data_IF_014904911728
#
_entry.id   IF_014904911728
#
_cell.length_a   1.000
_cell.length_b   1.000
_cell.length_c   1.000
_cell.angle_alpha   90.00
_cell.angle_beta   90.00
_cell.angle_gamma   90.00
#
_symmetry.space_group_name_H-M   'P 1'
#
loop_
_entity.id
_entity.type
_entity.pdbx_description
1 polymer ?
#
# COMPACT_ATOMS: atom_id res chain seq x y z
N UNK A 1 18.97 15.09 19.29
CA UNK A 1 17.92 15.88 18.08
C UNK A 1 17.49 15.16 16.84
N UNK A 2 16.54 14.61 16.36
CA UNK A 2 16.06 14.02 14.79
C UNK A 2 16.25 15.24 13.67
N UNK A 3 17.13 14.68 12.46
CA UNK A 3 17.44 15.39 11.67
C UNK A 3 16.12 15.71 10.57
N UNK A 4 16.37 16.39 9.90
CA UNK A 4 14.65 16.44 8.98
C UNK A 4 15.78 15.44 8.04
N UNK A 5 14.52 14.77 7.40
CA UNK A 5 15.18 14.12 5.64
C UNK A 5 15.60 14.87 4.78
N UNK A 6 15.45 16.56 4.88
CA UNK A 6 16.14 16.85 3.51
C UNK A 6 17.64 17.45 4.03
N UNK A 7 18.05 17.40 5.60
CA UNK A 7 18.90 17.47 5.85
C UNK A 7 20.21 16.29 5.59
N UNK A 8 19.53 15.44 5.83
CA UNK A 8 19.93 13.97 5.10
C UNK A 8 20.37 14.01 4.18
N UNK A 9 19.66 14.19 2.63
CA UNK A 9 19.82 13.75 1.57
C UNK A 9 21.17 15.08 0.92
N UNK A 10 21.20 16.42 2.10
CA UNK A 10 21.67 17.47 1.31
C UNK A 10 23.28 17.20 2.04
N UNK A 11 23.70 15.80 3.18
CA UNK A 11 25.02 15.96 3.55
C UNK A 11 25.55 14.91 2.71
N UNK A 12 26.94 15.67 2.42
CA UNK A 12 27.80 14.47 1.41
C UNK A 12 28.29 13.04 2.19
N UNK A 13 28.53 11.77 2.23
CA UNK A 13 28.80 10.69 2.30
C UNK A 13 29.81 10.87 3.13
N UNK A 14 30.33 10.29 4.11
CA UNK A 14 31.80 10.34 4.70
C UNK A 14 32.52 9.22 3.87
N UNK A 15 33.60 10.14 2.83
CA UNK A 15 34.35 9.59 1.72
C UNK A 15 34.27 7.89 2.20
N UNK A 16 33.79 7.43 1.67
CA UNK A 16 34.37 6.24 1.02
C UNK A 16 35.48 4.82 1.71
N UNK A 17 34.94 5.07 2.85
CA UNK A 17 35.24 3.94 3.65
C UNK A 17 34.21 3.08 4.42
N UNK A 18 33.50 2.28 3.90
CA UNK A 18 32.20 0.91 4.33
C UNK A 18 33.49 -0.22 4.67
N UNK A 19 34.55 -0.02 5.56
CA UNK A 19 35.56 -1.06 5.86
C UNK A 19 34.56 -1.30 7.14
N UNK A 20 34.10 -2.80 7.01
CA UNK A 20 33.25 -3.62 8.06
C UNK A 20 34.08 -3.77 9.61
N UNK A 21 33.99 -2.46 9.96
CA UNK A 21 34.74 -2.39 11.35
C UNK A 21 33.66 -2.68 12.50
N UNK A 22 34.41 -3.40 13.46
CA UNK A 22 33.78 -4.61 14.29
C UNK A 22 33.18 -4.14 15.45
N UNK A 23 33.61 -2.79 15.56
CA UNK A 23 32.97 -2.16 17.16
C UNK A 23 32.80 -0.68 17.03
N UNK A 24 32.40 -0.08 15.90
CA UNK A 24 31.45 1.05 15.54
C UNK A 24 31.24 1.22 13.96
N UNK A 25 31.12 0.46 13.52
CA UNK A 25 30.64 0.32 11.53
C UNK A 25 29.78 1.27 11.17
N UNK A 26 30.08 2.25 10.19
CA UNK A 26 29.04 3.03 9.79
C UNK A 26 28.27 1.92 9.26
N UNK A 27 26.66 2.66 8.78
CA UNK A 27 25.86 2.50 8.45
C UNK A 27 25.80 2.41 6.76
N UNK A 28 25.78 0.95 6.45
CA UNK A 28 25.82 1.56 4.45
C UNK A 28 25.09 1.38 3.90
N UNK A 29 24.53 2.38 2.63
CA UNK A 29 23.76 2.16 2.14
C UNK A 29 24.03 0.46 0.80
N UNK A 30 22.85 -0.35 0.44
CA UNK A 30 23.34 -1.37 -0.31
C UNK A 30 23.25 -0.75 -1.75
N UNK A 31 23.06 0.19 -2.38
CA UNK A 31 22.80 0.97 -4.10
C UNK A 31 24.08 1.54 -3.80
N UNK A 32 24.49 2.70 -3.02
CA UNK A 32 25.50 3.34 -3.53
C UNK A 32 26.87 3.11 -2.11
N UNK A 33 26.64 1.81 -1.26
CA UNK A 33 28.23 2.01 -0.62
C UNK A 33 28.33 2.76 0.26
N UNK A 34 27.90 4.15 0.26
CA UNK A 34 27.68 5.27 1.51
C UNK A 34 27.48 4.56 2.66
N UNK A 35 28.78 5.25 3.55
CA UNK A 35 28.47 4.70 5.05
C UNK A 35 27.89 6.49 5.61
N UNK A 36 26.66 6.12 6.93
CA UNK A 36 26.04 6.61 7.79
C UNK A 36 26.54 6.23 9.14
N UNK A 37 25.73 7.02 10.22
CA UNK A 37 25.77 7.60 11.35
C UNK A 37 25.05 6.46 12.10
N UNK A 38 23.73 6.66 11.27
CA UNK A 38 22.74 5.47 11.87
C UNK A 38 22.19 4.63 11.14
N UNK A 39 21.27 3.36 11.25
CA UNK A 39 20.52 3.12 10.36
C UNK A 39 19.20 3.76 9.82
N UNK A 40 18.37 4.70 10.54
CA UNK A 40 17.76 5.97 10.12
C UNK A 40 18.06 6.39 8.81
N UNK A 41 19.12 6.83 9.08
CA UNK A 41 19.67 7.95 8.02
C UNK A 41 20.04 7.01 6.60
N UNK A 42 20.40 5.81 6.70
CA UNK A 42 20.83 4.69 5.59
C UNK A 42 19.07 5.34 5.29
N UNK A 43 18.22 5.08 5.52
CA UNK A 43 16.78 4.62 5.34
C UNK A 43 15.54 5.71 4.59
N UNK A 44 16.37 6.60 4.88
CA UNK A 44 16.14 8.32 4.76
C UNK A 44 16.66 8.43 3.19
N UNK A 45 17.98 8.31 3.17
CA UNK A 45 19.36 8.34 1.91
C UNK A 45 18.35 7.26 0.95
N UNK A 46 18.28 6.03 1.35
CA UNK A 46 17.79 4.98 0.20
C UNK A 46 16.61 5.49 -0.42
N UNK A 47 15.47 6.04 0.24
CA UNK A 47 14.08 6.29 0.07
C UNK A 47 14.17 7.42 -0.54
N UNK A 48 15.14 8.50 -0.62
CA UNK A 48 15.08 9.86 -1.72
C UNK A 48 16.16 9.68 -2.20
N UNK A 49 16.99 8.96 -2.31
CA UNK A 49 18.44 8.81 -3.40
C UNK A 49 17.98 7.77 -4.41
N UNK A 50 17.93 6.76 -4.00
CA UNK A 50 17.31 5.47 -4.68
C UNK A 50 16.12 5.29 -4.97
N UNK A 51 15.26 6.06 -5.09
CA UNK A 51 13.93 6.10 -5.08
C UNK A 51 13.61 5.38 -6.60
N UNK A 52 14.47 5.62 -7.43
CA UNK A 52 13.77 4.88 -8.87
C UNK A 52 14.17 3.64 -9.12
N UNK A 53 15.24 3.08 -8.25
CA UNK A 53 16.01 1.99 -8.34
C UNK A 53 15.39 1.00 -7.47
N UNK A 54 14.81 1.28 -6.39
CA UNK A 54 13.66 0.58 -5.79
C UNK A 54 12.31 0.18 -6.20
N UNK A 55 11.87 1.10 -6.98
CA UNK A 55 10.90 1.00 -8.09
C UNK A 55 11.05 0.09 -8.94
N UNK A 56 12.03 0.67 -9.94
CA UNK A 56 12.33 -0.19 -11.09
C UNK A 56 12.55 -1.81 -10.41
N UNK A 57 12.98 -2.36 -9.38
CA UNK A 57 13.33 -3.48 -8.96
C UNK A 57 11.30 -3.81 -8.48
N UNK A 58 10.40 -3.52 -7.97
CA UNK A 58 9.46 -3.39 -8.18
C UNK A 58 8.19 -3.84 -9.16
N UNK A 59 9.14 -3.31 -10.43
CA UNK A 59 8.17 -3.68 -11.89
C UNK A 59 8.70 -5.03 -12.32
N UNK A 60 9.73 -5.89 -11.77
CA UNK A 60 9.46 -6.98 -12.02
C UNK A 60 8.94 -7.88 -11.58
N UNK A 61 7.80 -8.69 -11.97
CA UNK A 61 7.08 -9.83 -11.21
C UNK A 61 7.50 -11.03 -10.74
N UNK A 62 9.04 -11.44 -11.38
CA UNK A 62 9.64 -12.56 -11.39
C UNK A 62 10.77 -12.13 -10.14
N UNK A 63 10.97 -10.99 -9.31
CA UNK A 63 11.76 -10.86 -8.04
C UNK A 63 10.99 -10.70 -6.66
N UNK A 64 11.35 -11.54 -5.69
CA UNK A 64 11.14 -11.57 -4.33
C UNK A 64 10.76 -10.88 -3.95
N UNK A 65 10.57 -9.28 -3.71
CA UNK A 65 11.04 -8.54 -2.71
C UNK A 65 10.04 -7.96 -1.88
N UNK A 66 10.36 -7.59 -0.51
CA UNK A 66 9.60 -6.95 0.73
C UNK A 66 9.52 -5.59 0.39
N UNK A 67 7.75 -5.29 0.12
CA UNK A 67 8.12 -4.11 -0.01
C UNK A 67 7.74 -2.96 1.10
N UNK A 68 8.16 -3.83 2.05
CA UNK A 68 8.37 -3.02 3.42
C UNK A 68 9.68 -2.10 3.80
N UNK A 69 10.61 -3.64 3.27
CA UNK A 69 12.13 -3.10 3.78
C UNK A 69 12.94 -3.02 2.00
N UNK A 70 12.11 -3.48 1.26
CA UNK A 70 13.11 -3.68 -0.45
C UNK A 70 13.95 -4.91 0.06
N UNK A 71 14.10 -5.54 0.65
CA UNK A 71 15.35 -6.74 0.52
C UNK A 71 14.59 -7.72 -0.38
N UNK A 72 15.10 -8.33 -1.42
CA UNK A 72 15.15 -9.32 -2.33
C UNK A 72 15.22 -10.31 -1.70
N UNK A 73 14.66 -11.66 -2.15
CA UNK A 73 14.82 -13.10 -1.78
C UNK A 73 15.17 -13.71 -2.93
N UNK A 74 15.58 -15.30 -3.32
CA UNK A 74 15.80 -15.80 -3.93
C UNK A 74 13.81 -16.43 -4.51
N UNK A 75 13.38 -16.99 -3.54
CA UNK A 75 12.40 -17.92 -3.55
C UNK A 75 11.14 -16.82 -2.63
N UNK A 76 9.91 -17.16 -3.05
CA UNK A 76 8.82 -16.47 -2.56
C UNK A 76 8.34 -16.85 -1.04
N UNK A 77 8.61 -18.17 -1.15
CA UNK A 77 8.74 -18.46 0.56
C UNK A 77 9.21 -18.22 1.53
N UNK A 78 10.62 -17.70 1.12
CA UNK A 78 11.70 -17.27 2.00
C UNK A 78 10.86 -14.79 2.26
N UNK A 79 11.10 -14.64 1.12
CA UNK A 79 10.22 -13.49 1.25
C UNK A 79 9.02 -13.45 2.37
N UNK A 80 7.72 -14.33 2.29
CA UNK A 80 6.50 -14.25 3.23
C UNK A 80 7.42 -14.70 4.31
N UNK A 81 8.43 -15.90 4.74
CA UNK A 81 8.89 -15.85 5.96
C UNK A 81 9.73 -14.69 6.00
N UNK A 82 10.07 -13.91 5.75
CA UNK A 82 10.62 -12.77 5.85
C UNK A 82 9.59 -11.75 6.42
N UNK A 83 8.31 -11.64 6.17
CA UNK A 83 7.38 -10.54 6.17
C UNK A 83 6.86 -11.25 7.62
N UNK A 84 6.69 -12.29 8.05
CA UNK A 84 5.97 -12.68 9.19
C UNK A 84 7.16 -12.47 10.39
N UNK A 85 8.71 -13.01 10.26
CA UNK A 85 9.37 -12.46 11.79
C UNK A 85 9.48 -11.40 11.61
N UNK A 86 9.93 -10.51 10.40
CA UNK A 86 10.56 -9.16 10.45
C UNK A 86 9.49 -7.66 10.52
N UNK A 87 8.42 -8.11 9.66
CA UNK A 87 7.66 -7.02 9.86
C UNK A 87 5.86 -7.30 10.70
N UNK A 88 5.74 -8.53 10.81
CA UNK A 88 4.58 -8.43 11.28
C UNK A 88 4.76 -8.77 12.84
N UNK A 89 5.93 -8.76 13.41
CA UNK A 89 6.42 -9.10 14.75
C UNK A 89 5.99 -10.46 15.61
N UNK A 90 4.75 -11.06 14.90
CA UNK A 90 4.42 -12.41 14.96
C UNK A 90 5.87 -13.52 15.45
N UNK A 91 5.94 -14.05 16.40
CA UNK A 91 6.99 -15.16 16.36
C UNK A 91 7.41 -15.70 15.21
N UNK A 92 8.48 -17.02 15.37
CA UNK A 92 8.46 -17.77 14.43
C UNK A 92 7.29 -19.14 14.79
N UNK A 93 6.71 -18.43 15.96
CA UNK A 93 5.45 -19.92 16.23
C UNK A 93 4.30 -19.79 16.39
N UNK A 94 3.71 -17.89 15.82
CA UNK A 94 2.83 -17.80 15.53
C UNK A 94 2.08 -18.52 14.44
N UNK A 95 1.28 -19.29 15.04
CA UNK A 95 0.39 -19.78 13.91
C UNK A 95 -0.44 -18.80 13.05
N UNK A 96 -0.29 -18.72 11.95
CA UNK A 96 -1.16 -17.80 10.93
C UNK A 96 -2.33 -18.75 11.23
N UNK A 97 -3.45 -18.02 11.51
CA UNK A 97 -5.01 -18.53 11.82
C UNK A 97 -5.41 -18.47 10.47
N UNK A 98 -5.13 -19.72 9.38
CA UNK A 98 -5.32 -20.19 8.62
C UNK A 98 -7.51 -20.28 9.03
N UNK A 99 -8.49 -19.87 8.45
CA UNK A 99 -9.49 -20.39 8.52
C UNK A 99 -9.91 -21.54 8.52
N UNK A 100 -10.22 -22.33 9.25
CA UNK A 100 -10.26 -23.67 9.72
C UNK A 100 -10.62 -24.26 8.37
N UNK A 101 -9.32 -25.25 8.07
CA UNK A 101 -9.67 -26.44 6.77
C UNK A 101 -10.27 -27.04 7.35
N UNK A 102 -11.26 -27.62 7.40
CA UNK A 102 -11.98 -28.35 8.14
C UNK A 102 -13.58 -29.17 7.71
N UNK A 103 -13.55 -28.83 6.43
CA UNK A 103 -14.84 -29.03 5.53
C UNK A 103 -14.51 -29.05 4.30
N UNK A 104 -14.71 -29.83 3.16
CA UNK A 104 -14.05 -30.02 1.65
C UNK A 104 -15.15 -29.17 1.10
N UNK A 105 -14.93 -27.79 0.92
CA UNK A 105 -15.49 -26.45 0.59
C UNK A 105 -14.59 -26.46 -1.07
N UNK A 106 -15.30 -25.88 -2.27
CA UNK A 106 -14.83 -26.34 -3.58
C UNK A 106 -14.33 -24.50 -3.58
N UNK A 107 -12.75 -24.98 -4.12
CA UNK A 107 -12.18 -23.15 -4.82
C UNK A 107 -12.19 -22.65 -4.43
N UNK A 108 -12.70 -21.67 -3.47
CA UNK A 108 -12.25 -20.42 -2.48
C UNK A 108 -11.09 -19.25 -2.62
N UNK A 109 -11.18 -18.90 -4.11
CA UNK A 109 -10.18 -17.59 -4.47
C UNK A 109 -10.05 -16.50 -3.62
N UNK A 110 -10.63 -16.59 -2.39
CA UNK A 110 -10.74 -15.15 -1.80
C UNK A 110 -10.53 -14.96 -0.52
N UNK A 111 -9.06 -15.45 -0.21
CA UNK A 111 -8.57 -15.21 1.15
C UNK A 111 -7.70 -14.44 1.01
N UNK A 112 -7.52 -13.54 0.22
CA UNK A 112 -6.76 -12.02 -0.45
C UNK A 112 -6.93 -11.05 1.45
N UNK A 113 -5.45 -11.34 1.77
CA UNK A 113 -5.25 -10.32 3.27
C UNK A 113 -5.39 -8.83 2.68
N UNK A 114 -5.67 -7.83 2.41
CA UNK A 114 -5.87 -6.36 2.25
C UNK A 114 -5.30 -5.70 3.47
N UNK A 115 -5.14 -4.40 3.08
CA UNK A 115 -4.68 -3.45 4.04
C UNK A 115 -5.43 -1.96 3.65
N UNK A 116 -6.08 -1.55 4.37
CA UNK A 116 -6.93 0.23 4.48
C UNK A 116 -5.87 1.13 4.32
N UNK A 117 -5.64 1.62 2.86
CA UNK A 117 -4.67 3.04 2.90
C UNK A 117 -5.29 3.82 3.87
N UNK A 118 -6.33 3.55 4.48
CA UNK A 118 -6.76 5.00 5.07
C UNK A 118 -6.48 5.33 6.63
N UNK A 119 -6.61 3.95 7.39
CA UNK A 119 -5.94 3.64 8.53
C UNK A 119 -5.32 2.43 9.25
N UNK A 120 -4.62 1.85 7.84
CA UNK A 120 -4.13 0.76 7.90
C UNK A 120 -4.23 -0.60 8.69
N UNK A 121 -5.86 -0.40 9.06
CA UNK A 121 -6.15 -1.59 9.49
C UNK A 121 -6.02 -2.47 8.53
N UNK A 122 -5.76 -4.22 8.72
CA UNK A 122 -5.92 -5.25 8.02
C UNK A 122 -7.47 -5.67 7.84
N UNK A 123 -7.60 -5.35 6.79
CA UNK A 123 -9.35 -6.58 5.98
C UNK A 123 -9.24 -8.29 5.50
N UNK A 124 -10.40 -8.64 6.02
CA UNK A 124 -9.96 -10.49 5.09
C UNK A 124 -10.89 -10.21 3.81
N UNK A 125 -10.44 -10.45 2.90
CA UNK A 125 -11.55 -10.44 1.62
C UNK A 125 -11.63 -9.14 1.20
N UNK A 126 -12.01 -9.11 -0.27
CA UNK A 126 -12.44 -8.36 -1.40
C UNK A 126 -13.37 -7.28 -0.22
N UNK A 127 -14.72 -8.17 -0.10
CA UNK A 127 -16.01 -6.93 0.88
C UNK A 127 -15.80 -6.41 2.18
N UNK A 128 -14.80 -7.17 2.55
CA UNK A 128 -14.37 -6.68 4.34
C UNK A 128 -13.63 -5.16 3.89
N UNK A 129 -12.77 -5.57 2.62
CA UNK A 129 -11.95 -4.10 2.87
C UNK A 129 -12.69 -3.28 1.79
N UNK A 130 -13.62 -3.20 1.15
CA UNK A 130 -14.50 -2.57 0.49
C UNK A 130 -15.93 -1.55 1.67
N UNK A 131 -16.34 -3.09 2.42
CA UNK A 131 -16.94 -1.94 3.32
C UNK A 131 -16.59 -0.90 4.60
N UNK A 132 -15.10 -1.29 4.69
CA UNK A 132 -14.19 -0.84 5.79
C UNK A 132 -13.82 0.47 5.09
N UNK A 133 -13.33 0.26 3.58
CA UNK A 133 -13.17 1.63 3.33
C UNK A 133 -14.34 2.60 2.78
N UNK A 134 -15.53 2.06 2.86
CA UNK A 134 -16.65 2.92 2.90
C UNK A 134 -16.75 3.49 4.31
N UNK A 135 -16.34 3.20 5.33
CA UNK A 135 -16.94 3.75 6.98
C UNK A 135 -15.37 4.39 6.82
N UNK A 136 -14.39 4.44 6.64
CA UNK A 136 -13.12 4.92 6.50
C UNK A 136 -13.41 6.65 5.83
N UNK A 137 -13.84 6.30 4.66
CA UNK A 137 -14.30 7.51 4.21
C UNK A 137 -15.08 8.48 4.96
N UNK A 138 -16.63 7.33 5.07
CA UNK A 138 -18.08 8.33 5.85
C UNK A 138 -16.77 9.53 7.35
N UNK A 139 -16.54 8.32 7.99
CA UNK A 139 -16.01 8.82 9.14
C UNK A 139 -14.65 10.13 8.61
N UNK A 140 -13.70 10.19 7.81
CA UNK A 140 -13.17 11.33 7.44
C UNK A 140 -13.93 13.02 6.87
N UNK A 141 -15.52 12.69 6.55
CA UNK A 141 -16.36 13.55 5.63
C UNK A 141 -16.45 14.61 6.99
N UNK A 142 -17.13 13.36 8.29
CA UNK A 142 -17.35 14.19 9.86
C UNK A 142 -16.33 14.59 10.44
N UNK A 143 -15.34 14.72 10.64
CA UNK A 143 -14.33 15.52 10.55
C UNK A 143 -13.56 16.50 10.15
N UNK A 144 -14.29 16.79 8.91
CA UNK A 144 -14.27 18.01 8.03
C UNK A 144 -15.67 18.92 8.27
N UNK A 145 -16.37 18.90 9.30
CA UNK A 145 -17.14 19.74 9.82
C UNK A 145 -16.66 20.99 10.18
N UNK A 146 -16.62 22.49 9.59
CA UNK A 146 -16.12 23.41 9.46
C UNK A 146 -16.77 23.98 11.18
N UNK A 147 -15.19 24.25 11.96
CA UNK A 147 -15.53 24.75 13.42
C UNK A 147 -16.72 25.35 13.11
N UNK A 148 -18.16 26.01 13.53
CA UNK A 148 -18.73 26.87 13.07
C UNK A 148 -18.06 28.04 14.11
N UNK A 149 -17.38 28.99 13.14
CA UNK A 149 -17.50 30.26 13.02
C UNK A 149 -18.24 30.86 13.54
N UNK A 150 -18.35 31.08 15.05
CA UNK A 150 -19.02 31.77 16.24
C UNK A 150 -19.17 33.47 14.87
N UNK A 151 -19.53 33.61 14.24
CA UNK A 151 -19.77 35.01 13.49
C UNK A 151 -20.73 35.60 15.02
N UNK A 152 -20.32 36.86 15.21
CA UNK A 152 -20.53 38.01 15.83
C UNK A 152 -19.95 39.06 15.45
N UNK A 153 -20.18 39.61 14.21
CA UNK A 153 -20.67 40.74 14.15
C UNK A 153 -21.24 40.96 12.77
N UNK A 154 -22.48 41.12 12.73
CA UNK A 154 -23.15 42.01 11.50
C UNK A 154 -22.31 42.70 10.98
N UNK A 155 -21.96 43.14 9.57
CA UNK A 155 -22.13 44.20 8.86
C UNK A 155 -22.01 43.70 6.98
N UNK A 156 -22.70 43.57 6.49
CA UNK A 156 -23.03 43.70 5.26
C UNK A 156 -21.30 43.63 4.39
N UNK A 157 -21.97 42.80 3.06
CA UNK A 157 -22.14 43.54 1.60
C UNK A 157 -23.07 42.53 0.84
N UNK A 158 -23.63 42.52 0.28
CA UNK A 158 -24.19 41.98 -0.79
C UNK A 158 -23.82 42.27 -2.08
N UNK A 159 -23.40 41.25 -2.58
CA UNK A 159 -23.04 41.24 -4.58
C UNK A 159 -24.18 40.27 -4.97
N UNK A 160 -25.29 40.17 -5.51
CA UNK A 160 -25.85 39.76 -6.18
C UNK A 160 -25.47 39.70 -7.49
N UNK A 161 -25.17 38.31 -8.00
CA UNK A 161 -24.51 38.08 -9.69
C UNK A 161 -25.79 36.77 -9.95
N UNK A 162 -26.88 37.80 -10.16
CA UNK A 162 -27.39 36.68 -11.09
C UNK A 162 -27.74 36.43 -12.40
N UNK A 163 -28.29 35.75 -12.90
CA UNK A 163 -27.72 35.17 -14.40
C UNK A 163 -27.49 33.96 -14.49
N UNK A 164 -27.77 32.65 -14.88
CA UNK A 164 -29.20 32.07 -15.87
C UNK A 164 -28.22 31.54 -16.83
N UNK A 165 -28.03 30.26 -17.98
CA UNK A 165 -29.27 29.97 -18.28
C UNK A 165 -29.01 28.34 -19.05
N UNK A 166 -29.60 27.40 -18.90
CA UNK A 166 -29.76 26.10 -19.66
C UNK A 166 -29.25 24.59 -19.43
N UNK A 167 -29.98 23.78 -19.27
CA UNK A 167 -29.89 22.44 -19.23
C UNK A 167 -29.72 21.76 -20.38
N UNK A 168 -28.72 21.33 -20.40
CA UNK A 168 -28.56 19.78 -21.24
C UNK A 168 -28.78 18.34 -20.96
N UNK A 169 -29.90 17.45 -20.85
CA UNK A 169 -29.67 16.22 -20.54
C UNK A 169 -28.77 15.68 -22.02
N UNK A 170 -28.57 14.69 -21.59
CA UNK A 170 -28.28 13.36 -22.94
C UNK A 170 -28.05 12.15 -21.67
N UNK A 171 -29.07 11.38 -21.66
CA UNK A 171 -28.91 9.98 -21.16
C UNK A 171 -28.26 8.86 -22.37
N UNK A 172 -27.54 8.22 -21.70
CA UNK A 172 -27.18 7.17 -22.19
C UNK A 172 -27.18 5.54 -21.56
N UNK A 173 -28.04 4.71 -21.50
CA UNK A 173 -28.45 3.58 -21.19
C UNK A 173 -27.53 2.58 -21.88
N UNK A 174 -26.78 1.84 -21.38
CA UNK A 174 -26.06 0.78 -21.54
C UNK A 174 -26.81 -0.53 -20.79
N UNK A 175 -28.00 -0.83 -21.74
CA UNK A 175 -28.15 -2.37 -21.46
C UNK A 175 -27.66 -3.44 -22.15
N UNK A 176 -26.76 -3.93 -21.89
CA UNK A 176 -25.71 -5.32 -22.47
C UNK A 176 -26.74 -6.47 -22.12
N UNK A 177 -28.25 -7.11 -22.42
CA UNK A 177 -28.61 -8.14 -22.49
C UNK A 177 -27.57 -9.17 -23.47
N UNK A 178 -26.83 -10.13 -22.99
CA UNK A 178 -26.74 -11.04 -23.61
C UNK A 178 -27.14 -12.47 -23.82
N UNK A 179 -28.28 -12.28 -24.39
CA UNK A 179 -28.87 -13.78 -24.19
C UNK A 179 -28.46 -15.13 -24.63
N UNK A 180 -28.20 -16.44 -24.34
CA UNK A 180 -28.57 -17.49 -25.12
C UNK A 180 -27.58 -17.72 -26.34
N UNK A 181 -26.77 -19.16 -26.42
CA UNK A 181 -27.18 -20.34 -26.82
C UNK A 181 -26.24 -21.05 -27.24
N UNK A 182 -26.36 -22.48 -27.03
CA UNK A 182 -25.92 -23.75 -27.59
C UNK A 182 -24.14 -24.24 -27.54
N UNK A 183 -24.38 -25.81 -27.39
CA UNK A 183 -24.68 -26.72 -27.26
C UNK A 183 -23.53 -27.57 -27.23
N UNK A 184 -24.03 -28.96 -26.10
CA UNK A 184 -24.15 -30.04 -27.06
C UNK A 184 -22.93 -30.90 -27.03
N UNK A 185 -22.91 -31.96 -26.44
CA UNK A 185 -21.87 -33.09 -27.11
C UNK A 185 -20.75 -33.30 -27.66
N UNK A 186 -19.56 -34.03 -26.38
CA UNK A 186 -19.10 -35.05 -27.16
C UNK A 186 -18.76 -35.95 -26.41
N UNK A 187 -19.55 -37.54 -25.90
CA UNK A 187 -18.47 -38.29 -25.06
C UNK A 187 -17.40 -38.47 -26.06
N UNK A 188 -15.96 -39.14 -25.55
CA UNK A 188 -15.22 -39.66 -26.29
C UNK A 188 -14.45 -40.40 -24.75
N UNK A 189 -14.68 -41.52 -24.64
CA UNK A 189 -13.85 -42.83 -24.53
C UNK A 189 -12.68 -42.81 -25.11
N UNK A 190 -11.52 -43.18 -24.55
CA UNK A 190 -10.25 -43.45 -24.79
C UNK A 190 -9.08 -43.96 -23.83
N UNK A 191 -9.43 -45.55 -23.88
CA UNK A 191 -8.18 -46.20 -23.04
C UNK A 191 -8.00 -45.47 -21.66
#
# INVERSE_FOLDING_TARGET
MFRSPREVCSRNPRENNCERTEQGGAYCCDFCYDGWDSETEVDIHRNSTHRKEMLDLLKDPNQHICRICYKSYEDYNDLIRHIKTWHLLSSEDAVRVEPCKGVDMPLIEDTQIRICIFCREICFGEQSAKDHICICLKKKCDRKKPKSITADTDELLIVLVEEEDDPKANGNSCSHENSLKRSAEDQKHCN
#
